data_IF_771301358458
#
_entry.id   IF_771301358458
#
_cell.length_a   1.000
_cell.length_b   1.000
_cell.length_c   1.000
_cell.angle_alpha   90.00
_cell.angle_beta   90.00
_cell.angle_gamma   90.00
#
_symmetry.space_group_name_H-M   'P 1'
#
loop_
_entity.id
_entity.type
_entity.pdbx_description
1 polymer ?
#
# COMPACT_ATOMS: atom_id res chain seq x y z
N UNK A 1 -26.20 -5.83 -26.37
CA UNK A 1 -25.92 -4.36 -26.88
C UNK A 1 -26.30 -3.46 -25.88
N UNK A 2 -27.41 -3.12 -25.65
CA UNK A 2 -28.36 -1.92 -25.16
C UNK A 2 -28.25 -1.85 -23.95
N UNK A 3 -28.44 -3.63 -23.31
CA UNK A 3 -27.79 -3.85 -21.58
C UNK A 3 -26.53 -4.15 -21.15
N UNK A 4 -25.41 -4.10 -22.10
CA UNK A 4 -24.01 -4.26 -21.82
C UNK A 4 -23.74 -2.39 -21.73
N UNK A 5 -23.98 -1.62 -22.41
CA UNK A 5 -24.16 -0.14 -22.88
C UNK A 5 -24.49 0.85 -21.54
N UNK A 6 -25.78 0.16 -20.91
CA UNK A 6 -26.48 0.21 -19.64
C UNK A 6 -25.77 0.46 -17.99
N UNK A 7 -25.32 -1.01 -18.68
CA UNK A 7 -23.72 -1.24 -17.70
C UNK A 7 -22.78 -0.67 -17.42
N UNK A 8 -22.46 -0.41 -18.61
CA UNK A 8 -21.14 0.37 -18.21
C UNK A 8 -21.32 1.82 -18.25
N UNK A 9 -22.65 2.48 -18.70
CA UNK A 9 -22.77 3.53 -18.43
C UNK A 9 -23.31 3.66 -16.44
N UNK A 10 -23.67 2.83 -16.15
CA UNK A 10 -24.02 2.91 -14.35
C UNK A 10 -22.83 2.54 -13.96
N UNK A 11 -21.81 1.77 -14.68
CA UNK A 11 -20.23 1.36 -13.63
C UNK A 11 -19.34 3.12 -13.83
N UNK A 12 -19.74 3.95 -15.01
CA UNK A 12 -18.78 5.03 -15.28
C UNK A 12 -19.70 5.78 -14.36
N UNK A 13 -20.81 6.04 -13.98
CA UNK A 13 -21.74 7.16 -13.27
C UNK A 13 -21.02 7.22 -12.10
N UNK A 14 -21.06 5.44 -11.36
CA UNK A 14 -20.76 5.58 -9.82
C UNK A 14 -19.28 5.72 -9.70
N UNK A 15 -18.35 5.75 -10.65
CA UNK A 15 -16.69 6.12 -10.36
C UNK A 15 -16.72 7.24 -10.09
N UNK A 16 -17.64 8.07 -11.23
CA UNK A 16 -17.51 9.43 -11.48
C UNK A 16 -17.95 9.96 -9.89
N UNK A 17 -18.82 9.65 -9.20
CA UNK A 17 -19.45 9.94 -8.27
C UNK A 17 -18.72 9.55 -7.39
N UNK A 18 -18.16 8.75 -7.18
CA UNK A 18 -17.04 8.19 -6.17
C UNK A 18 -15.14 9.57 -6.19
N UNK A 19 -15.35 10.00 -7.52
CA UNK A 19 -14.13 10.93 -7.86
C UNK A 19 -14.48 11.95 -7.22
N UNK A 20 -15.72 12.48 -7.83
CA UNK A 20 -16.84 13.56 -7.11
C UNK A 20 -16.13 13.68 -5.74
N UNK A 21 -17.03 13.09 -4.80
CA UNK A 21 -16.72 12.76 -3.28
C UNK A 21 -15.63 13.17 -2.78
N UNK A 22 -14.33 12.67 -3.67
CA UNK A 22 -12.85 12.09 -2.91
C UNK A 22 -12.93 13.85 -3.19
N UNK A 23 -12.77 14.42 -4.84
CA UNK A 23 -12.05 15.61 -5.01
C UNK A 23 -12.90 17.12 -3.70
N UNK A 24 -14.49 16.54 -3.55
CA UNK A 24 -15.45 18.02 -2.47
C UNK A 24 -14.62 17.64 -1.35
N UNK A 25 -14.47 16.18 -0.73
CA UNK A 25 -13.42 16.46 0.79
C UNK A 25 -11.90 17.12 -0.08
N UNK A 26 -11.16 16.70 -0.38
CA UNK A 26 -9.48 17.20 -0.20
C UNK A 26 -10.04 18.87 -1.04
N UNK A 27 -10.36 19.48 -1.91
CA UNK A 27 -10.00 20.49 -2.25
C UNK A 27 -11.11 21.49 -1.66
N UNK A 28 -10.02 22.47 -0.98
CA UNK A 28 -10.19 23.93 -0.85
C UNK A 28 -11.20 24.71 -1.44
N UNK A 29 -12.11 24.74 -1.43
CA UNK A 29 -12.61 25.74 -1.92
C UNK A 29 -12.32 27.56 -2.18
N UNK A 30 -11.88 27.77 -3.40
CA UNK A 30 -11.43 28.86 -3.41
C UNK A 30 -11.74 29.91 -3.06
N UNK A 31 -11.87 30.42 -1.94
CA UNK A 31 -13.09 31.80 -1.51
C UNK A 31 -13.44 32.87 -2.72
N UNK A 32 -14.49 32.69 -2.87
CA UNK A 32 -14.80 33.30 -4.00
C UNK A 32 -14.26 34.66 -4.37
N UNK A 33 -13.31 35.01 -5.72
CA UNK A 33 -13.00 36.25 -5.76
C UNK A 33 -13.90 37.01 -6.38
N UNK A 34 -14.45 37.60 -5.15
CA UNK A 34 -15.54 39.14 -5.84
C UNK A 34 -14.83 39.64 -6.72
N UNK A 35 -15.28 39.33 -7.93
CA UNK A 35 -15.49 40.60 -9.44
C UNK A 35 -15.14 41.72 -8.47
N UNK A 36 -14.31 42.66 -8.40
CA UNK A 36 -14.23 44.07 -8.35
C UNK A 36 -15.57 44.51 -9.50
N UNK A 37 -16.54 45.14 -9.19
CA UNK A 37 -17.10 46.42 -10.20
C UNK A 37 -16.20 47.29 -10.32
N UNK A 38 -16.11 47.58 -11.37
CA UNK A 38 -15.46 48.88 -11.99
C UNK A 38 -16.63 49.82 -11.66
N UNK A 39 -16.85 50.87 -10.99
CA UNK A 39 -17.46 52.38 -10.93
C UNK A 39 -18.02 52.47 -9.39
N UNK A 40 -17.95 53.03 -8.82
CA UNK A 40 -18.35 54.36 -8.83
C UNK A 40 -17.18 55.36 -7.90
N UNK A 41 -17.29 56.76 -8.05
CA UNK A 41 -15.96 57.39 -6.70
C UNK A 41 -17.05 58.08 -5.93
N UNK A 42 -17.00 57.81 -4.03
CA UNK A 42 -18.05 58.21 -3.24
C UNK A 42 -16.68 58.49 -1.90
N UNK A 43 -16.19 59.52 -1.67
CA UNK A 43 -15.30 59.57 -0.46
C UNK A 43 -16.28 59.46 0.81
N UNK A 44 -16.10 58.81 1.77
CA UNK A 44 -16.59 58.95 2.76
C UNK A 44 -15.58 58.38 3.94
N UNK A 45 -14.88 59.41 4.42
CA UNK A 45 -14.04 58.79 5.69
C UNK A 45 -14.90 58.13 7.10
N UNK A 46 -14.90 57.07 7.55
CA UNK A 46 -15.32 56.93 8.97
C UNK A 46 -15.37 55.50 9.72
N UNK A 47 -14.59 55.94 10.88
CA UNK A 47 -13.55 55.33 11.64
C UNK A 47 -13.83 53.92 12.23
N UNK A 48 -12.74 53.03 12.49
CA UNK A 48 -12.81 51.92 13.30
C UNK A 48 -13.47 51.75 14.43
N UNK A 49 -13.93 50.82 15.00
CA UNK A 49 -14.47 50.25 16.73
C UNK A 49 -13.29 48.92 16.70
N UNK A 50 -12.42 49.16 17.53
CA UNK A 50 -11.82 47.61 17.96
C UNK A 50 -12.35 47.52 19.05
N UNK A 51 -12.72 46.09 19.08
CA UNK A 51 -13.28 45.45 19.91
C UNK A 51 -12.07 44.14 19.80
N UNK A 52 -11.52 44.08 21.48
CA UNK A 52 -10.18 42.55 21.46
C UNK A 52 -11.28 41.40 21.66
N UNK A 53 -11.41 40.59 21.00
CA UNK A 53 -11.70 39.17 21.08
C UNK A 53 -10.56 37.65 21.19
N UNK A 54 -11.12 37.47 22.35
CA UNK A 54 -9.62 36.56 22.87
C UNK A 54 -9.53 35.58 21.87
N UNK A 55 -8.33 34.95 22.32
CA UNK A 55 -7.64 33.57 21.93
C UNK A 55 -7.76 32.51 22.40
N UNK A 56 -7.99 31.62 22.19
CA UNK A 56 -8.97 30.33 22.97
C UNK A 56 -7.95 29.45 21.55
N UNK A 57 -6.75 28.77 22.44
CA UNK A 57 -5.72 28.20 21.63
C UNK A 57 -5.97 27.50 22.64
N UNK A 58 -7.24 26.11 21.70
CA UNK A 58 -7.62 24.91 21.90
C UNK A 58 -6.38 24.04 21.12
N UNK A 59 -4.97 23.85 22.05
CA UNK A 59 -4.12 22.89 21.86
C UNK A 59 -4.75 21.59 21.49
N UNK A 60 -5.27 20.75 21.27
CA UNK A 60 -5.49 19.31 20.74
C UNK A 60 -4.04 18.61 20.22
N UNK A 61 -3.83 18.60 21.30
CA UNK A 61 -2.47 17.31 20.82
C UNK A 61 -3.00 16.72 19.70
N UNK A 62 -2.81 16.52 18.24
CA UNK A 62 -3.07 15.23 17.69
C UNK A 62 -1.73 13.93 18.21
N UNK A 63 -2.76 12.78 18.85
CA UNK A 63 -2.05 12.06 18.88
C UNK A 63 -0.61 11.48 17.54
N UNK A 64 0.52 12.14 18.76
CA UNK A 64 1.90 11.50 17.32
C UNK A 64 2.04 10.01 17.55
N UNK A 65 1.38 9.21 16.53
CA UNK A 65 1.35 7.94 16.08
C UNK A 65 2.93 7.83 15.22
N UNK A 66 3.70 6.89 16.71
CA UNK A 66 5.15 6.89 16.02
C UNK A 66 5.16 6.02 14.52
N UNK A 67 5.45 7.17 13.38
CA UNK A 67 5.56 6.68 12.26
C UNK A 67 6.60 5.62 12.23
N UNK A 68 5.85 4.49 12.14
CA UNK A 68 6.52 3.22 11.56
C UNK A 68 7.34 3.31 10.35
N UNK A 69 8.46 4.14 10.08
CA UNK A 69 9.47 3.79 9.01
C UNK A 69 9.31 2.50 7.85
N UNK A 70 8.32 2.84 6.76
CA UNK A 70 8.50 1.66 5.75
C UNK A 70 9.10 2.21 5.14
N UNK A 71 10.30 1.38 3.87
CA UNK A 71 10.48 1.70 3.03
C UNK A 71 10.05 2.35 1.95
N UNK A 72 10.71 3.63 1.48
CA UNK A 72 10.13 4.25 0.47
C UNK A 72 10.61 4.77 -0.22
N UNK A 73 10.06 5.06 -1.70
CA UNK A 73 10.80 5.83 -2.59
C UNK A 73 10.12 6.51 -3.46
N UNK A 74 11.10 8.23 -3.50
CA UNK A 74 10.34 9.27 -4.20
C UNK A 74 10.44 9.24 -5.63
N UNK A 75 9.75 9.15 -6.35
CA UNK A 75 9.39 8.74 -7.58
C UNK A 75 9.22 10.33 -8.74
N UNK A 76 10.54 10.55 -9.66
CA UNK A 76 10.33 12.08 -10.17
C UNK A 76 10.33 12.05 -11.55
N UNK A 77 9.13 12.67 -12.37
CA UNK A 77 8.84 12.94 -13.86
C UNK A 77 8.78 11.50 -14.47
N UNK A 78 8.02 10.58 -13.63
CA UNK A 78 7.93 9.24 -14.14
C UNK A 78 6.72 8.76 -13.57
N UNK A 79 5.64 7.56 -14.24
CA UNK A 79 4.70 7.24 -13.89
C UNK A 79 5.08 5.45 -13.41
N UNK A 80 6.17 5.23 -13.02
CA UNK A 80 6.48 3.80 -13.05
C UNK A 80 8.03 3.84 -11.92
N UNK A 81 7.99 2.21 -11.08
CA UNK A 81 9.11 1.90 -10.47
C UNK A 81 9.55 0.64 -10.59
N UNK A 82 10.31 0.23 -10.24
CA UNK A 82 10.94 -1.46 -10.08
C UNK A 82 11.35 -1.84 -8.45
N UNK A 83 10.62 -2.02 -7.36
CA UNK A 83 10.76 -2.19 -6.54
C UNK A 83 11.66 -3.77 -6.27
N UNK A 84 12.88 -3.60 -5.60
CA UNK A 84 13.75 -4.45 -5.62
C UNK A 84 14.08 -5.27 -4.62
N UNK A 85 15.04 -6.27 -4.51
CA UNK A 85 15.20 -6.61 -3.18
C UNK A 85 13.83 -7.17 -1.94
N UNK A 86 12.61 -8.01 -2.78
CA UNK A 86 12.05 -8.30 -2.25
C UNK A 86 11.77 -9.95 -2.01
N UNK A 87 11.05 -10.44 -1.13
CA UNK A 87 11.48 -12.04 -0.50
C UNK A 87 10.58 -12.58 -1.93
N UNK A 88 10.98 -13.57 -2.14
CA UNK A 88 10.07 -14.52 -3.29
C UNK A 88 8.69 -14.88 -2.75
N UNK A 89 7.90 -14.96 -3.53
CA UNK A 89 6.28 -15.46 -3.42
C UNK A 89 5.69 -14.78 -2.08
N UNK A 90 6.18 -13.46 -1.69
CA UNK A 90 5.56 -12.49 -0.80
C UNK A 90 4.97 -12.04 -1.19
N UNK A 91 3.69 -11.68 -0.77
CA UNK A 91 2.86 -10.36 -1.16
C UNK A 91 2.94 -9.50 0.08
N UNK A 92 2.66 -8.01 -1.00
CA UNK A 92 3.55 -6.58 -0.46
C UNK A 92 2.30 -5.89 -0.66
N UNK A 93 2.09 -4.98 0.11
CA UNK A 93 1.31 -3.75 0.33
C UNK A 93 1.92 -2.39 -0.45
N UNK A 94 1.61 -2.15 -1.58
CA UNK A 94 2.17 -0.80 -1.93
C UNK A 94 1.14 0.23 -2.11
N UNK A 95 1.87 1.05 -0.72
CA UNK A 95 1.53 2.94 -0.93
C UNK A 95 1.46 3.80 -1.70
N UNK A 96 0.92 4.22 -2.53
CA UNK A 96 0.92 5.23 -3.24
C UNK A 96 0.59 6.68 -3.35
N UNK A 97 1.52 7.97 -2.89
CA UNK A 97 0.95 9.19 -3.12
C UNK A 97 1.74 9.52 -4.43
N UNK A 98 0.76 10.94 -4.70
CA UNK A 98 0.96 11.98 -5.46
C UNK A 98 1.51 13.09 -5.05
N UNK A 99 2.53 13.57 -5.13
CA UNK A 99 2.90 14.88 -4.48
C UNK A 99 3.23 16.04 -5.31
N UNK A 100 2.50 16.91 -5.08
CA UNK A 100 2.89 18.74 -6.45
C UNK A 100 3.84 19.22 -5.24
N UNK A 101 4.51 19.30 -4.08
CA UNK A 101 4.89 20.04 -3.54
C UNK A 101 6.11 19.15 -2.39
N UNK A 102 7.21 19.30 -2.60
CA UNK A 102 7.90 18.60 -1.41
C UNK A 102 8.31 19.44 -0.09
N UNK A 103 8.59 20.82 -0.73
CA UNK A 103 8.93 21.67 0.49
C UNK A 103 8.43 22.81 0.44
N UNK A 104 8.05 23.25 1.25
CA UNK A 104 8.72 23.32 3.05
C UNK A 104 8.14 22.15 3.68
N UNK A 105 6.53 21.60 3.61
CA UNK A 105 5.94 20.52 3.67
C UNK A 105 5.43 20.23 2.75
N UNK A 106 5.44 18.64 2.49
CA UNK A 106 4.90 17.43 1.80
C UNK A 106 3.27 17.85 1.36
N UNK A 107 2.81 17.80 0.31
CA UNK A 107 1.82 18.36 0.04
C UNK A 107 1.40 17.00 -0.93
N UNK A 108 0.89 15.73 -0.41
CA UNK A 108 0.82 14.70 -1.47
C UNK A 108 -0.49 14.23 -1.44
N UNK A 109 -1.45 13.47 -2.14
CA UNK A 109 -2.52 13.16 -2.67
C UNK A 109 -3.26 12.56 -1.24
N UNK A 110 -4.01 11.65 -0.58
CA UNK A 110 -4.72 10.86 -0.73
C UNK A 110 -3.90 9.03 -1.28
N UNK A 111 -3.92 8.40 -0.59
CA UNK A 111 -2.94 7.22 -0.72
C UNK A 111 -3.91 6.26 -1.60
N UNK A 112 -3.41 5.84 -2.40
CA UNK A 112 -3.54 4.92 -3.56
C UNK A 112 -2.89 3.31 -2.67
N UNK A 113 -3.45 2.37 -2.95
CA UNK A 113 -3.15 0.97 -2.19
C UNK A 113 -2.96 0.01 -3.40
N UNK A 114 -2.04 -0.69 -3.58
CA UNK A 114 -2.39 -2.14 -4.20
C UNK A 114 -1.51 -2.66 -3.61
N UNK A 115 -2.23 -4.13 -3.68
CA UNK A 115 -0.98 -5.23 -3.34
C UNK A 115 -0.87 -6.12 -4.36
N UNK A 116 0.59 -6.78 -4.25
CA UNK A 116 1.16 -7.78 -5.47
C UNK A 116 1.65 -8.87 -4.84
N UNK A 117 2.10 -9.78 -5.28
CA UNK A 117 2.88 -11.20 -4.53
C UNK A 117 4.25 -10.89 -6.03
N UNK A 118 5.26 -11.29 -5.04
CA UNK A 118 6.39 -11.45 -6.51
C UNK A 118 6.66 -13.13 -6.72
N UNK A 119 6.98 -12.92 -7.71
CA UNK A 119 7.17 -14.30 -7.92
C UNK A 119 7.70 -15.86 -7.18
N UNK A 120 7.68 -16.85 -7.28
CA UNK A 120 8.44 -17.43 -6.84
C UNK A 120 10.16 -18.14 -7.23
N UNK A 121 10.79 -18.41 -6.19
CA UNK A 121 11.85 -18.53 -6.74
C UNK A 121 12.45 -20.29 -6.53
N UNK A 122 12.60 -20.62 -7.87
CA UNK A 122 12.52 -22.16 -8.54
C UNK A 122 13.54 -23.23 -7.60
N UNK A 123 14.06 -22.98 -6.84
CA UNK A 123 15.05 -23.84 -5.41
C UNK A 123 14.69 -23.49 -4.48
N UNK A 124 13.97 -22.78 -4.42
CA UNK A 124 13.93 -21.94 -2.62
C UNK A 124 13.28 -23.15 -1.64
N UNK A 125 12.24 -24.24 -2.41
CA UNK A 125 11.77 -24.85 -1.69
C UNK A 125 12.32 -26.02 -1.36
N UNK A 126 13.44 -26.32 -2.14
CA UNK A 126 14.70 -27.60 -2.43
C UNK A 126 15.30 -27.66 -0.79
N UNK A 127 14.99 -28.78 -0.67
CA UNK A 127 16.12 -29.25 1.07
C UNK A 127 17.53 -29.29 0.48
N UNK A 128 18.18 -27.98 0.98
CA UNK A 128 19.71 -28.03 0.68
C UNK A 128 20.63 -28.36 1.89
N UNK A 129 20.51 -30.09 1.37
CA UNK A 129 21.36 -30.82 2.84
C UNK A 129 21.48 -31.73 2.49
N UNK A 130 22.28 -32.63 3.21
CA UNK A 130 21.78 -34.71 3.62
C UNK A 130 21.07 -34.86 4.25
N UNK A 131 19.96 -35.89 3.80
CA UNK A 131 19.00 -36.49 4.31
C UNK A 131 19.99 -37.44 5.27
N UNK A 132 20.10 -36.99 6.27
CA UNK A 132 20.56 -37.96 7.55
C UNK A 132 19.84 -38.97 8.12
N UNK A 133 20.03 -40.32 8.82
CA UNK A 133 19.10 -41.35 9.40
C UNK A 133 19.74 -41.81 10.62
N UNK A 134 18.74 -42.14 11.93
CA UNK A 134 19.33 -42.84 12.96
C UNK A 134 18.50 -43.87 12.59
N UNK A 135 19.19 -45.70 13.29
CA UNK A 135 18.45 -46.45 13.63
C UNK A 135 18.11 -46.83 15.33
N UNK A 136 17.33 -46.93 15.31
CA UNK A 136 16.90 -47.35 16.70
C UNK A 136 16.94 -48.52 16.92
N UNK A 137 17.28 -49.28 18.42
CA UNK A 137 17.40 -50.85 18.59
C UNK A 137 15.98 -51.58 18.25
N UNK A 138 14.84 -50.80 18.05
CA UNK A 138 13.08 -51.22 17.52
C UNK A 138 12.57 -51.06 16.21
N UNK A 139 14.16 -51.42 15.61
CA UNK A 139 14.02 -51.15 14.07
C UNK A 139 13.43 -49.99 13.41
N UNK A 140 13.17 -49.11 14.76
CA UNK A 140 12.50 -47.53 13.83
C UNK A 140 13.70 -46.47 13.48
N UNK A 141 13.25 -46.11 12.39
CA UNK A 141 14.27 -45.19 11.53
C UNK A 141 13.48 -43.82 11.63
N UNK A 142 14.89 -42.92 12.25
CA UNK A 142 14.58 -41.42 11.90
C UNK A 142 15.03 -41.08 11.29
N UNK A 143 14.12 -40.01 10.16
CA UNK A 143 14.89 -39.60 9.61
C UNK A 143 15.30 -37.86 9.71
N UNK A 144 16.37 -37.65 9.38
CA UNK A 144 16.31 -36.01 9.67
C UNK A 144 16.67 -35.14 8.35
N UNK A 145 16.27 -34.09 7.92
CA UNK A 145 16.72 -32.93 7.12
C UNK A 145 16.91 -31.50 7.65
N UNK A 146 17.50 -30.53 7.09
CA UNK A 146 17.55 -29.43 7.18
C UNK A 146 16.51 -28.56 6.49
N UNK A 147 15.60 -27.98 7.43
CA UNK A 147 14.15 -26.97 6.33
C UNK A 147 14.71 -25.88 5.98
N UNK A 148 14.27 -25.96 4.59
CA UNK A 148 14.36 -24.68 3.68
C UNK A 148 14.61 -23.29 4.63
N UNK A 149 15.90 -22.55 4.64
CA UNK A 149 15.43 -21.28 5.27
C UNK A 149 14.59 -20.16 4.77
N UNK A 150 14.77 -20.66 3.46
CA UNK A 150 13.87 -19.59 2.81
C UNK A 150 12.93 -19.53 1.90
N UNK A 151 11.79 -20.47 2.18
CA UNK A 151 10.67 -21.03 1.33
C UNK A 151 9.61 -20.05 0.65
N UNK A 152 9.41 -20.65 -0.81
CA UNK A 152 7.71 -19.94 -1.34
C UNK A 152 6.83 -19.64 -0.44
N UNK A 153 6.94 -18.79 0.87
CA UNK A 153 5.99 -18.64 1.49
C UNK A 153 6.10 -19.66 2.82
N UNK A 154 5.46 -20.72 2.84
CA UNK A 154 5.43 -21.54 4.01
C UNK A 154 4.98 -22.80 3.24
N UNK A 155 6.10 -23.85 4.13
CA UNK A 155 6.08 -24.90 3.80
C UNK A 155 4.69 -25.44 4.95
N UNK A 156 3.89 -26.42 4.09
CA UNK A 156 3.36 -27.18 4.57
C UNK A 156 2.81 -28.78 4.79
N UNK A 157 3.41 -29.03 4.05
CA UNK A 157 4.18 -30.65 4.57
C UNK A 157 5.43 -30.96 3.80
N UNK A 158 6.05 -32.48 4.55
CA UNK A 158 6.43 -33.25 3.49
C UNK A 158 6.04 -34.12 3.44
N UNK A 159 6.71 -35.56 2.28
CA UNK A 159 6.26 -36.31 1.30
C UNK A 159 7.62 -37.28 1.41
N UNK A 160 7.73 -38.35 2.22
CA UNK A 160 8.87 -39.06 2.38
C UNK A 160 8.63 -40.58 1.66
N UNK A 161 9.23 -40.83 0.28
CA UNK A 161 9.29 -41.65 -0.55
C UNK A 161 11.00 -42.42 -0.05
N UNK A 162 10.32 -44.05 0.03
CA UNK A 162 11.63 -44.75 0.48
C UNK A 162 11.27 -46.17 -0.31
N UNK A 163 12.13 -47.06 -1.12
CA UNK A 163 11.90 -48.44 -1.76
C UNK A 163 12.89 -49.05 -0.64
N UNK A 164 12.79 -50.15 -0.53
CA UNK A 164 13.63 -51.76 -0.41
C UNK A 164 13.80 -52.15 -1.51
N UNK A 165 15.15 -52.14 -1.94
CA UNK A 165 15.69 -52.82 -3.27
C UNK A 165 14.89 -54.41 -3.30
N UNK A 166 14.43 -54.78 -4.78
CA UNK A 166 13.86 -55.71 -4.93
C UNK A 166 12.15 -56.11 -4.55
N UNK A 167 11.89 -54.54 -4.36
CA UNK A 167 9.58 -55.06 -3.80
C UNK A 167 9.72 -54.08 -5.03
N UNK A 168 8.74 -55.22 -6.02
CA UNK A 168 7.79 -54.34 -7.00
C UNK A 168 6.81 -53.79 -6.73
N UNK A 169 6.28 -52.73 -7.56
CA UNK A 169 4.87 -52.64 -7.08
C UNK A 169 3.66 -53.25 -7.38
N UNK A 170 3.22 -53.56 -6.05
CA UNK A 170 1.71 -54.24 -6.18
C UNK A 170 0.76 -52.95 -6.63
#
# INVERSE_FOLDING_TARGET
IDSQILKELEESSFRKTFEDYLHNVVFIPRPSRKRRALGDVGNITAAVPTIPGFSNTSSTSTPTSSEEHRPFEKVVNRESLVISGLRHFTGNRIELQACNQDAPEERCSVAAYVSARTMPEAKADDIIGPVTHEIFENNVVHLMWQEPKEPNGLIVLYEVSYRRYGDEEL
#
